data_IF_002395193480
#
_entry.id   IF_002395193480
#
_cell.length_a   1.000
_cell.length_b   1.000
_cell.length_c   1.000
_cell.angle_alpha   90.00
_cell.angle_beta   90.00
_cell.angle_gamma   90.00
#
_symmetry.space_group_name_H-M   'P 1'
#
loop_
_entity.id
_entity.type
_entity.pdbx_description
1 polymer ?
#
# COMPACT_ATOMS: atom_id res chain seq x y z
N UNK A 1 10.38 13.52 -4.69
CA UNK A 1 10.39 12.67 -3.91
C UNK A 1 8.38 12.97 -3.65
N UNK A 2 8.10 11.50 -3.07
CA UNK A 2 6.94 11.38 -3.66
C UNK A 2 6.76 10.61 -1.97
N UNK A 3 5.63 10.99 -1.47
CA UNK A 3 4.71 10.97 0.10
C UNK A 3 3.81 10.97 0.01
N UNK A 4 3.25 9.59 0.69
CA UNK A 4 1.72 9.08 0.43
C UNK A 4 1.34 8.85 2.34
N UNK A 5 0.12 8.56 2.37
CA UNK A 5 -0.31 8.93 3.89
C UNK A 5 -1.60 7.63 3.54
N UNK A 6 -1.64 6.83 3.81
CA UNK A 6 -2.52 5.53 3.82
C UNK A 6 -2.97 5.66 5.28
N UNK A 7 -4.37 6.19 5.73
CA UNK A 7 -4.83 5.75 6.71
C UNK A 7 -6.23 4.28 6.23
N UNK A 8 -5.92 3.59 7.68
CA UNK A 8 -7.03 2.76 7.68
C UNK A 8 -8.24 2.75 8.78
N UNK A 9 -9.29 2.23 7.87
CA UNK A 9 -10.47 1.54 8.95
C UNK A 9 -10.98 0.59 8.95
N UNK A 10 -11.43 0.00 10.21
CA UNK A 10 -12.22 -1.01 10.87
C UNK A 10 -13.17 -1.41 9.48
N UNK A 11 -13.59 -0.85 8.62
CA UNK A 11 -15.21 -0.68 7.86
C UNK A 11 -14.29 -1.57 6.26
N UNK A 12 -12.96 -1.15 6.46
CA UNK A 12 -12.32 -1.77 5.12
C UNK A 12 -12.39 -3.32 5.47
N UNK A 13 -12.98 -3.82 3.59
CA UNK A 13 -13.46 -5.11 3.82
C UNK A 13 -12.16 -6.37 4.01
N UNK A 14 -10.81 -5.54 3.72
CA UNK A 14 -9.86 -6.81 4.15
C UNK A 14 -9.50 -7.35 5.50
N UNK A 15 -10.59 -6.34 6.24
CA UNK A 15 -10.43 -6.86 7.79
C UNK A 15 -11.12 -7.70 8.36
N UNK A 16 -12.49 -7.90 7.47
CA UNK A 16 -13.20 -9.14 7.55
C UNK A 16 -12.56 -10.79 7.49
N UNK A 17 -11.44 -10.56 6.69
CA UNK A 17 -11.20 -11.64 7.07
C UNK A 17 -9.61 -12.24 7.44
N UNK A 18 -9.09 -10.72 7.85
CA UNK A 18 -7.52 -11.20 8.07
C UNK A 18 -7.00 -9.85 9.24
N UNK A 19 -7.42 -10.66 10.27
CA UNK A 19 -7.52 -11.68 10.69
C UNK A 19 -9.17 -11.82 11.85
N UNK A 20 -9.81 -12.76 11.49
CA UNK A 20 -10.80 -12.92 12.59
C UNK A 20 -10.57 -12.13 13.82
N UNK A 21 -10.63 -11.71 15.12
CA UNK A 21 -10.81 -11.13 15.91
C UNK A 21 -9.23 -10.64 16.44
N UNK A 22 -8.61 -10.74 15.11
CA UNK A 22 -7.18 -9.48 15.18
C UNK A 22 -7.09 -9.27 13.75
N UNK A 23 -7.31 -8.09 13.26
CA UNK A 23 -7.72 -7.21 12.64
C UNK A 23 -6.08 -6.47 12.05
N UNK A 24 -5.45 -7.10 10.92
CA UNK A 24 -3.84 -6.48 10.54
C UNK A 24 -4.29 -6.28 9.21
N UNK A 25 -3.27 -5.05 8.97
CA UNK A 25 -3.44 -4.77 7.27
C UNK A 25 -2.54 -5.84 6.69
N UNK A 26 -2.41 -6.50 5.69
CA UNK A 26 -2.00 -7.16 4.63
C UNK A 26 -0.30 -6.76 4.42
N UNK A 27 0.59 -7.20 4.68
CA UNK A 27 1.56 -6.71 3.80
C UNK A 27 2.12 -6.46 2.34
N UNK A 28 1.21 -7.22 2.24
CA UNK A 28 0.88 -6.78 0.47
C UNK A 28 0.24 -5.74 0.30
N UNK A 29 -0.58 -5.16 1.02
CA UNK A 29 -1.35 -4.35 0.66
C UNK A 29 -0.05 -2.68 1.17
N UNK A 30 0.36 -3.19 2.13
CA UNK A 30 1.38 -1.84 2.49
C UNK A 30 2.16 -1.99 0.94
N UNK A 31 2.79 -2.88 0.68
CA UNK A 31 3.68 -2.95 -0.69
C UNK A 31 3.07 -1.94 -1.75
N UNK A 32 2.04 -2.65 -2.15
CA UNK A 32 0.93 -2.20 -2.99
C UNK A 32 0.39 -0.40 -2.70
N UNK A 33 0.55 -0.69 -1.20
CA UNK A 33 0.31 1.40 -1.48
C UNK A 33 1.85 2.07 -1.46
N UNK A 34 2.64 1.44 -1.22
CA UNK A 34 4.27 1.88 -1.99
C UNK A 34 4.66 2.01 -3.53
N UNK A 35 4.18 0.49 -4.38
CA UNK A 35 4.00 0.57 -5.22
C UNK A 35 3.39 1.46 -6.37
N UNK A 36 2.10 2.13 -5.78
CA UNK A 36 1.10 2.86 -6.39
C UNK A 36 1.79 4.48 -6.13
N UNK A 37 2.25 4.36 -4.89
CA UNK A 37 2.54 5.89 -4.70
C UNK A 37 4.14 6.28 -5.83
N UNK A 38 4.82 5.28 -6.04
CA UNK A 38 5.57 5.14 -7.01
C UNK A 38 5.32 5.42 -8.13
N UNK A 39 4.38 4.41 -8.81
CA UNK A 39 3.53 4.86 -9.83
C UNK A 39 2.84 6.11 -10.46
N UNK A 40 2.51 6.99 -9.15
CA UNK A 40 1.63 8.31 -9.52
C UNK A 40 3.28 9.11 -9.52
N UNK A 41 4.22 9.24 -9.02
CA UNK A 41 5.61 9.69 -8.90
C UNK A 41 5.75 9.84 -10.60
N UNK A 42 6.34 8.33 -11.11
CA UNK A 42 6.74 8.08 -12.20
C UNK A 42 5.64 8.60 -13.73
N UNK A 43 4.32 8.63 -13.69
CA UNK A 43 3.06 8.83 -14.66
C UNK A 43 2.88 10.34 -14.49
N UNK A 44 3.67 10.99 -13.63
CA UNK A 44 3.72 12.66 -13.45
C UNK A 44 4.48 13.35 -14.65
N UNK A 45 5.07 12.71 -14.90
CA UNK A 45 6.09 13.26 -15.60
C UNK A 45 5.87 12.85 -17.18
N UNK A 46 5.94 14.00 -18.18
CA UNK A 46 5.73 13.70 -19.08
C UNK A 46 6.04 12.85 -19.91
N UNK A 47 7.07 12.65 -19.56
CA UNK A 47 7.45 11.18 -20.72
C UNK A 47 6.94 10.24 -20.28
N UNK A 48 6.14 9.78 -19.52
CA UNK A 48 5.35 8.85 -18.96
C UNK A 48 3.34 8.84 -19.06
N UNK A 49 2.94 10.12 -19.72
CA UNK A 49 1.57 10.39 -19.73
C UNK A 49 1.15 9.61 -20.15
N UNK A 50 0.03 9.52 -19.97
CA UNK A 50 -0.79 8.57 -20.57
C UNK A 50 -0.47 6.72 -21.08
N UNK A 51 0.35 6.54 -20.01
CA UNK A 51 0.85 5.34 -20.07
C UNK A 51 0.34 4.51 -18.24
N UNK A 52 -0.02 3.19 -18.45
CA UNK A 52 -0.15 2.38 -17.66
C UNK A 52 1.36 1.55 -16.86
N UNK A 53 1.23 1.92 -15.29
CA UNK A 53 2.22 1.31 -15.01
C UNK A 53 2.16 0.30 -14.14
N UNK A 54 3.05 -0.77 -14.17
CA UNK A 54 2.86 -2.39 -13.57
C UNK A 54 3.48 -2.62 -12.62
N UNK A 55 3.44 -2.81 -11.41
CA UNK A 55 4.67 -3.65 -10.28
C UNK A 55 5.21 -4.39 -10.80
N UNK A 56 6.66 -4.32 -11.66
CA UNK A 56 7.45 -5.55 -11.55
C UNK A 56 7.43 -6.34 -10.62
N UNK A 57 7.84 -5.90 -8.86
CA UNK A 57 8.24 -6.83 -7.88
C UNK A 57 8.77 -6.12 -7.15
N UNK A 58 9.11 -6.70 -6.20
CA UNK A 58 9.64 -6.39 -4.72
C UNK A 58 10.77 -7.40 -4.11
N UNK A 59 12.02 -7.07 -4.34
CA UNK A 59 13.23 -8.16 -3.97
C UNK A 59 13.31 -8.32 -2.52
N UNK A 60 13.26 -7.15 -1.53
CA UNK A 60 12.74 -7.73 -0.21
C UNK A 60 12.26 -6.34 0.79
N UNK A 61 11.33 -7.17 1.60
CA UNK A 61 10.78 -6.20 2.07
C UNK A 61 10.30 -6.82 3.67
N UNK A 62 10.66 -5.85 4.71
CA UNK A 62 10.32 -6.47 6.57
C UNK A 62 9.62 -6.18 7.06
N UNK A 63 8.71 -7.11 7.94
CA UNK A 63 7.45 -5.98 8.33
C UNK A 63 7.89 -6.04 9.96
N UNK A 64 8.23 -5.07 10.49
CA UNK A 64 8.82 -5.38 12.15
C UNK A 64 7.57 -4.85 13.04
N UNK A 65 6.68 -3.93 12.50
CA UNK A 65 5.60 -3.50 12.92
C UNK A 65 4.04 -4.30 12.35
N UNK A 66 3.26 -4.46 12.64
CA UNK A 66 1.56 -4.34 12.18
C UNK A 66 1.22 -3.16 12.45
N UNK A 67 0.17 -3.28 11.34
CA UNK A 67 -0.40 -2.04 11.19
C UNK A 67 -1.97 -2.48 11.00
N UNK A 68 -3.14 -1.49 11.99
CA UNK A 68 -4.57 -2.17 12.99
C UNK A 68 -5.09 -0.59 12.85
N UNK A 69 -6.49 -0.76 11.97
CA UNK A 69 -7.33 -0.03 12.54
C UNK A 69 -7.44 0.90 13.65
N UNK A 70 -7.16 2.48 13.73
CA UNK A 70 -6.78 3.37 14.95
C UNK A 70 -5.24 3.44 15.26
N UNK A 71 -4.32 2.78 14.49
CA UNK A 71 -2.81 2.72 15.07
C UNK A 71 -2.73 4.74 14.39
N UNK A 72 -1.89 5.33 15.32
CA UNK A 72 -1.47 6.87 14.84
C UNK A 72 -0.19 7.21 14.84
#
# INVERSE_FOLDING_TARGET
MAVAKRNVTINEAVFNGHFPNNPVLPGALIVESLAQTGAVALLSQEDFKGKTAYFGGIESAEFRKVVRPGDT
#
